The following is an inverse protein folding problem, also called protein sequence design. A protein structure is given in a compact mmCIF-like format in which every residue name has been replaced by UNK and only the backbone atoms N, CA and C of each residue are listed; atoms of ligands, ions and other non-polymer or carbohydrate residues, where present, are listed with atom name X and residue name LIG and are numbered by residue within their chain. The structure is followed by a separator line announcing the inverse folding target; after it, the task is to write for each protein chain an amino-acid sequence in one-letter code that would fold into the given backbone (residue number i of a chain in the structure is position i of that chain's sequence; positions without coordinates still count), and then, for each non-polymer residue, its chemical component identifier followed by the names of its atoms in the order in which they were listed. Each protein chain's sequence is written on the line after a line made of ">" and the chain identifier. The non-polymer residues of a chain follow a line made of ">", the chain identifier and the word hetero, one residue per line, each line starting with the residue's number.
data_IF_936958194413
#
_entry.id   IF_936958194413
#
_cell.length_a   1.000
_cell.length_b   1.000
_cell.length_c   1.000
_cell.angle_alpha   90.00
_cell.angle_beta   90.00
_cell.angle_gamma   90.00
#
_symmetry.space_group_name_H-M   'P 1'
#
loop_
_entity.id
_entity.type
_entity.pdbx_description
1 polymer ?
#
# COMPACT_ATOMS: atom_id res chain seq x y z
N UNK A 1 13.68 32.80 10.79
CA UNK A 1 13.56 31.29 10.19
C UNK A 1 14.18 29.92 10.77
N UNK A 2 14.12 28.92 11.53
CA UNK A 2 14.79 27.88 11.89
C UNK A 2 13.43 26.47 11.38
N UNK A 3 14.02 26.49 9.89
CA UNK A 3 12.94 25.54 9.19
C UNK A 3 14.22 24.37 8.72
N UNK A 4 15.49 24.00 9.13
CA UNK A 4 16.43 23.14 8.64
C UNK A 4 16.95 22.43 9.58
N UNK A 5 16.84 22.61 11.01
CA UNK A 5 17.79 22.20 12.12
C UNK A 5 16.76 20.69 12.31
N UNK A 6 15.62 20.34 11.61
CA UNK A 6 14.86 19.13 11.72
C UNK A 6 15.45 17.98 10.85
N UNK A 7 16.02 18.20 9.86
CA UNK A 7 16.32 16.94 8.61
C UNK A 7 17.14 16.02 9.04
N UNK A 8 18.66 16.85 10.09
CA UNK A 8 19.62 15.92 10.59
C UNK A 8 19.00 14.92 11.76
N UNK A 9 18.11 15.59 12.30
CA UNK A 9 17.39 14.49 13.95
C UNK A 9 16.17 14.06 13.35
N UNK A 10 15.73 14.10 12.31
CA UNK A 10 14.67 12.97 11.56
C UNK A 10 15.40 11.74 11.04
N UNK A 11 16.92 11.86 10.58
CA UNK A 11 17.69 10.81 10.39
C UNK A 11 18.47 10.04 11.64
N UNK A 12 18.03 9.38 12.36
CA UNK A 12 18.41 8.98 13.37
C UNK A 12 19.41 7.47 12.66
N UNK A 13 19.85 7.73 12.29
CA UNK A 13 21.26 6.56 11.72
C UNK A 13 22.59 6.49 12.60
N UNK A 14 22.24 4.96 13.10
CA UNK A 14 23.30 4.60 14.13
C UNK A 14 24.39 4.43 13.94
N UNK A 15 25.47 4.85 14.39
CA UNK A 15 27.29 4.00 13.60
C UNK A 15 26.64 2.27 13.83
N UNK A 16 27.46 1.80 12.11
CA UNK A 16 27.02 0.80 12.17
C UNK A 16 25.58 0.36 11.61
N UNK A 17 24.81 1.00 10.97
CA UNK A 17 23.24 1.02 10.73
C UNK A 17 23.96 1.42 9.04
N UNK A 18 24.77 2.57 9.01
CA UNK A 18 25.07 3.26 7.50
C UNK A 18 24.80 2.15 6.30
N UNK A 19 25.88 1.51 5.68
CA UNK A 19 26.28 0.47 5.03
C UNK A 19 24.84 -0.43 4.81
N UNK A 20 23.84 -0.36 5.58
CA UNK A 20 22.84 -1.91 5.46
C UNK A 20 21.22 -0.56 4.69
N UNK A 21 21.60 0.51 5.39
CA UNK A 21 20.11 1.44 4.73
C UNK A 21 20.40 1.69 3.53
N UNK A 22 21.67 2.32 3.24
CA UNK A 22 22.36 2.43 2.01
C UNK A 22 22.22 1.80 0.81
N UNK A 23 22.41 0.32 1.12
CA UNK A 23 22.37 -1.17 0.22
C UNK A 23 20.07 -0.85 0.25
N UNK A 24 19.87 -0.92 1.43
CA UNK A 24 18.03 -0.95 1.31
C UNK A 24 17.34 0.34 0.90
N UNK A 25 17.94 1.35 0.76
CA UNK A 25 17.18 2.97 -0.13
C UNK A 25 17.42 2.26 -1.68
N UNK A 26 19.24 1.73 -1.93
CA UNK A 26 19.57 1.74 -3.28
C UNK A 26 18.41 0.36 -4.15
N UNK A 27 18.10 -0.72 -2.89
CA UNK A 27 17.57 -1.60 -3.39
C UNK A 27 16.13 -1.04 -3.62
N UNK A 28 15.63 0.02 -2.90
CA UNK A 28 14.38 0.40 -3.11
C UNK A 28 13.85 1.49 -4.05
N UNK A 29 15.04 1.63 -4.20
CA UNK A 29 15.09 2.78 -5.14
C UNK A 29 15.31 1.63 -7.13
N UNK A 30 16.31 0.89 -7.01
CA UNK A 30 16.01 0.18 -8.47
C UNK A 30 14.89 -0.54 -8.32
N UNK A 31 14.24 -1.02 -7.52
CA UNK A 31 12.41 -1.45 -7.48
C UNK A 31 11.38 -0.34 -8.17
N UNK A 32 11.66 1.09 -7.30
CA UNK A 32 11.07 1.72 -7.73
C UNK A 32 11.18 2.33 -9.17
N UNK A 33 12.58 2.18 -9.73
CA UNK A 33 12.78 2.75 -11.48
C UNK A 33 12.05 1.21 -12.31
N UNK A 34 11.76 0.20 -11.87
CA UNK A 34 11.48 -0.86 -12.35
C UNK A 34 9.68 -0.34 -11.79
N UNK A 35 9.54 -0.17 -11.35
CA UNK A 35 7.87 0.30 -10.89
C UNK A 35 7.08 1.01 -11.63
N UNK A 36 7.91 2.46 -11.80
CA UNK A 36 7.47 3.53 -12.67
C UNK A 36 7.59 3.40 -14.28
N UNK A 37 8.86 2.09 -14.70
CA UNK A 37 8.63 1.93 -16.18
C UNK A 37 7.85 1.10 -16.59
N UNK A 38 7.70 0.07 -15.79
CA UNK A 38 6.63 -1.00 -16.04
C UNK A 38 5.58 -0.48 -15.95
N UNK A 39 5.35 0.24 -15.21
CA UNK A 39 3.39 0.71 -15.04
C UNK A 39 3.25 1.62 -16.50
N UNK A 40 4.43 2.84 -16.88
CA UNK A 40 4.13 3.39 -17.96
C UNK A 40 3.62 2.57 -19.25
N UNK A 41 4.69 1.71 -19.24
CA UNK A 41 4.20 0.48 -20.70
C UNK A 41 3.31 -0.11 -20.76
N UNK A 42 2.89 -1.07 -19.68
CA UNK A 42 1.88 -1.73 -19.41
C UNK A 42 0.42 -0.91 -19.49
N UNK A 43 0.03 0.62 -19.07
CA UNK A 43 -0.59 1.04 -19.03
C UNK A 43 -0.81 1.52 -20.15
N UNK A 44 0.04 2.33 -21.20
CA UNK A 44 -0.06 2.96 -22.49
C UNK A 44 -0.27 1.99 -23.28
N UNK A 45 0.73 0.48 -23.31
CA UNK A 45 0.04 -0.33 -24.25
C UNK A 45 -1.71 -0.77 -24.37
N UNK A 46 -1.83 -1.12 -22.90
CA UNK A 46 -3.61 -1.15 -22.82
C UNK A 46 -4.41 -0.54 -23.42
N UNK A 47 -4.08 0.72 -22.94
CA UNK A 47 -4.79 1.89 -22.91
C UNK A 47 -4.98 2.29 -24.73
N UNK A 48 -4.19 2.22 -25.25
CA UNK A 48 -3.94 2.48 -26.54
C UNK A 48 -4.50 1.43 -27.60
N UNK A 49 -4.49 0.14 -27.11
CA UNK A 49 -4.58 -1.16 -28.05
C UNK A 49 -6.35 -1.75 -27.43
N UNK A 50 -6.75 -1.56 -26.30
CA UNK A 50 -8.29 -1.96 -25.77
C UNK A 50 -8.56 -1.12 -25.10
N UNK A 51 -8.63 0.18 -24.54
CA UNK A 51 -9.39 1.48 -23.96
C UNK A 51 -9.40 0.97 -22.76
N UNK A 52 -10.21 2.39 -22.07
CA UNK A 52 -10.02 1.95 -20.86
C UNK A 52 -11.24 1.18 -20.18
N UNK A 53 -12.20 1.37 -21.13
CA UNK A 53 -13.91 0.47 -21.17
C UNK A 53 -13.16 -0.96 -20.80
N UNK A 54 -12.37 -1.90 -20.85
CA UNK A 54 -11.76 -3.09 -20.97
C UNK A 54 -11.13 -2.93 -19.31
N UNK A 55 -10.02 -1.87 -19.33
CA UNK A 55 -9.78 -1.90 -17.43
C UNK A 55 -10.56 -3.26 -16.38
N UNK A 56 -11.70 -2.93 -16.47
CA UNK A 56 -12.79 -3.62 -15.41
C UNK A 56 -12.59 -5.70 -15.38
N UNK A 57 -12.30 -5.98 -16.53
CA UNK A 57 -11.84 -6.78 -16.82
C UNK A 57 -10.38 -7.60 -16.12
N UNK A 58 -8.97 -6.50 -16.30
CA UNK A 58 -7.98 -6.53 -15.46
C UNK A 58 -8.26 -6.90 -14.52
N UNK A 59 -8.77 -5.58 -13.56
CA UNK A 59 -9.13 -5.41 -12.12
C UNK A 59 -9.51 -6.72 -11.46
N UNK A 60 -10.76 -7.34 -12.40
CA UNK A 60 -10.86 -8.92 -12.43
C UNK A 60 -9.85 -9.91 -12.06
N UNK A 61 -9.80 -10.19 -13.00
CA UNK A 61 -8.31 -10.61 -13.32
C UNK A 61 -7.32 -10.74 -12.72
N UNK A 62 -6.66 -9.64 -12.07
CA UNK A 62 -5.52 -8.97 -10.90
C UNK A 62 -5.97 -9.48 -10.01
N UNK A 63 -7.66 -8.99 -9.39
CA UNK A 63 -8.01 -9.68 -7.74
C UNK A 63 -7.35 -11.40 -7.75
N UNK A 64 -7.64 -12.44 -8.54
CA UNK A 64 -7.94 -13.58 -8.80
C UNK A 64 -6.32 -14.09 -8.93
N UNK A 65 -5.27 -13.53 -9.56
CA UNK A 65 -4.47 -13.50 -9.61
C UNK A 65 -3.45 -13.21 -7.95
N UNK A 66 -3.58 -11.50 -7.78
CA UNK A 66 -2.99 -11.75 -6.72
C UNK A 66 -3.12 -12.46 -5.24
N UNK A 67 -4.86 -12.56 -5.22
CA UNK A 67 -4.78 -13.69 -4.19
C UNK A 67 -4.22 -15.32 -4.16
N UNK A 68 -4.16 -15.58 -5.52
CA UNK A 68 -3.43 -16.98 -5.86
C UNK A 68 -2.02 -16.98 -5.66
N UNK A 69 -1.01 -15.76 -6.11
CA UNK A 69 0.00 -15.45 -6.11
C UNK A 69 0.40 -15.21 -4.91
N UNK A 70 -0.32 -14.37 -3.77
CA UNK A 70 0.04 -14.56 -2.43
C UNK A 70 0.11 -16.30 -1.38
N UNK A 71 -1.12 -16.79 -1.93
CA UNK A 71 -0.90 -17.84 -1.51
C UNK A 71 0.42 -18.93 -2.12
N UNK A 72 0.53 -18.76 -3.18
CA UNK A 72 2.21 -19.28 -3.68
C UNK A 72 2.84 -19.00 -2.85
N UNK A 73 3.17 -17.19 -2.55
CA UNK A 73 4.34 -17.00 -2.06
C UNK A 73 4.35 -17.10 -0.63
N UNK A 74 2.99 -17.12 -0.01
CA UNK A 74 3.50 -18.09 1.40
C UNK A 74 3.46 -19.24 1.52
N UNK A 75 3.42 -20.26 0.11
CA UNK A 75 3.45 -21.47 0.25
C UNK A 75 4.83 -21.99 0.34
N UNK A 76 5.19 -21.01 -0.56
CA UNK A 76 6.77 -21.21 -1.13
C UNK A 76 7.84 -20.89 0.17
N UNK A 77 7.27 -19.96 0.89
CA UNK A 77 8.26 -19.44 1.66
C UNK A 77 8.00 -20.38 3.05
N UNK A 78 7.43 -21.25 2.87
CA UNK A 78 7.99 -22.38 4.05
C UNK A 78 8.62 -23.40 3.64
N UNK A 79 8.68 -23.43 2.39
CA UNK A 79 9.45 -24.88 1.89
C UNK A 79 10.69 -24.78 1.27
N UNK A 80 11.05 -23.38 0.67
CA UNK A 80 12.76 -23.18 0.57
C UNK A 80 13.30 -21.41 2.01
N UNK A 81 14.47 -21.52 1.69
CA UNK A 81 14.96 -20.62 3.12
C UNK A 81 14.33 -18.67 2.57
N UNK A 82 14.42 -18.24 3.36
CA UNK A 82 13.87 -17.21 3.12
C UNK A 82 14.75 -16.04 1.70
N UNK A 83 15.89 -16.06 1.81
CA UNK A 83 17.01 -15.82 0.75
C UNK A 83 16.74 -16.22 -0.56
N UNK A 84 16.54 -17.34 -0.38
CA UNK A 84 16.28 -18.28 -1.74
C UNK A 84 14.92 -18.07 -2.63
N UNK A 85 14.17 -17.60 -1.66
CA UNK A 85 12.65 -16.84 -1.86
C UNK A 85 13.01 -15.59 -2.55
N UNK A 86 13.39 -14.68 -1.91
CA UNK A 86 13.84 -13.38 -2.75
C UNK A 86 14.19 -13.24 -4.06
N UNK A 87 15.32 -14.13 -4.07
CA UNK A 87 16.24 -14.13 -5.27
C UNK A 87 15.22 -15.17 -5.99
N UNK A 88 14.80 -15.93 -6.07
CA UNK A 88 13.99 -16.69 -7.03
C UNK A 88 12.72 -15.85 -6.84
N UNK A 89 12.31 -15.12 -6.50
CA UNK A 89 11.19 -13.99 -7.11
C UNK A 89 11.70 -12.97 -7.58
N UNK A 90 12.71 -12.10 -7.50
CA UNK A 90 13.42 -11.35 -8.29
C UNK A 90 13.75 -11.86 -9.60
N UNK A 91 14.00 -13.39 -10.14
CA UNK A 91 14.85 -13.56 -10.87
C UNK A 91 13.08 -14.41 -11.69
N UNK A 92 12.47 -14.74 -10.89
CA UNK A 92 10.93 -14.85 -11.82
C UNK A 92 10.83 -13.48 -12.52
N UNK A 93 10.61 -12.44 -11.91
CA UNK A 93 10.19 -10.89 -12.26
C UNK A 93 11.06 -10.46 -13.02
N UNK A 94 12.58 -10.87 -13.37
CA UNK A 94 13.89 -10.66 -14.56
C UNK A 94 12.65 -11.64 -15.58
N UNK A 95 12.49 -13.25 -15.24
CA UNK A 95 12.53 -13.99 -16.76
C UNK A 95 11.34 -13.48 -17.06
N UNK A 96 10.15 -13.25 -16.60
CA UNK A 96 8.76 -12.75 -16.89
C UNK A 96 8.74 -11.24 -17.91
N UNK A 97 9.35 -10.43 -17.23
CA UNK A 97 9.66 -9.61 -18.26
C UNK A 97 10.49 -9.15 -19.69
N UNK A 98 11.62 -10.51 -19.26
CA UNK A 98 11.76 -10.58 -20.29
C UNK A 98 11.05 -11.21 -22.01
N UNK A 99 10.76 -12.34 -20.98
CA UNK A 99 9.67 -13.27 -22.11
C UNK A 99 8.61 -12.10 -22.83
N UNK A 100 7.71 -11.00 -21.59
CA UNK A 100 7.36 -9.92 -22.58
C UNK A 100 7.69 -9.03 -23.41
N UNK A 101 8.95 -8.89 -23.17
CA UNK A 101 10.25 -7.87 -24.28
C UNK A 101 10.47 -8.45 -25.50
N UNK A 102 10.73 -9.68 -25.10
CA UNK A 102 10.92 -10.76 -26.47
C UNK A 102 9.59 -10.57 -27.28
N UNK A 103 8.63 -11.35 -27.04
CA UNK A 103 7.30 -11.01 -27.30
C UNK A 103 6.65 -10.30 -28.06
N UNK A 104 6.79 -8.94 -27.08
CA UNK A 104 6.54 -7.83 -28.24
C UNK A 104 7.13 -7.49 -29.42
N UNK A 105 8.53 -8.29 -29.14
CA UNK A 105 9.31 -8.04 -30.57
C UNK A 105 9.19 -9.11 -31.53
N UNK A 106 8.53 -10.49 -31.26
CA UNK A 106 8.29 -11.64 -32.21
C UNK A 106 6.60 -11.26 -32.91
N UNK A 107 5.82 -10.74 -32.53
CA UNK A 107 4.12 -10.63 -32.65
C UNK A 107 4.08 -9.16 -32.43
N UNK A 108 2.97 -9.07 -33.21
CA UNK A 108 2.39 -8.08 -33.31
C UNK A 108 0.83 -8.41 -32.62
N UNK A 109 0.61 -9.66 -32.77
CA UNK A 109 -0.34 -9.94 -31.81
C UNK A 109 -0.82 -9.00 -30.20
N UNK A 110 -2.18 -9.30 -30.08
CA UNK A 110 -2.88 -8.18 -28.85
C UNK A 110 -3.13 -8.67 -27.46
N UNK A 111 -2.76 -9.78 -27.46
CA UNK A 111 -3.10 -10.95 -26.14
C UNK A 111 -2.05 -11.09 -25.29
N UNK A 112 -0.49 -10.41 -25.73
CA UNK A 112 0.34 -10.34 -24.74
C UNK A 112 -0.08 -9.41 -23.97
N UNK A 113 -0.30 -8.03 -24.42
CA UNK A 113 -0.51 -6.95 -23.46
C UNK A 113 -1.53 -6.88 -22.54
N UNK A 114 -2.54 -7.59 -23.14
CA UNK A 114 -3.05 -8.03 -21.59
C UNK A 114 -2.58 -8.75 -20.52
N UNK A 115 -2.22 -9.63 -21.17
CA UNK A 115 -0.80 -10.87 -20.37
C UNK A 115 -0.55 -9.47 -19.83
N UNK A 116 0.43 -9.04 -20.23
CA UNK A 116 1.57 -7.97 -19.23
C UNK A 116 0.74 -7.02 -18.55
N UNK A 117 -0.25 -6.66 -18.82
CA UNK A 117 -1.16 -5.16 -17.35
C UNK A 117 -0.81 -6.41 -16.59
N UNK A 118 -1.60 -7.74 -16.08
CA UNK A 118 -1.75 -8.34 -15.57
C UNK A 118 -0.58 -8.64 -14.57
N UNK A 119 0.08 -8.97 -15.71
CA UNK A 119 1.67 -9.24 -15.00
C UNK A 119 2.14 -8.08 -14.47
N UNK A 120 2.11 -6.79 -14.54
CA UNK A 120 2.11 -5.74 -13.97
C UNK A 120 2.26 -5.60 -12.43
N UNK A 121 0.74 -6.16 -11.92
CA UNK A 121 0.28 -5.49 -10.68
C UNK A 121 0.77 -7.22 -10.17
N UNK A 122 0.67 -7.96 -10.78
CA UNK A 122 1.42 -9.30 -9.82
C UNK A 122 2.98 -8.80 -9.46
N UNK A 123 3.98 -8.36 -10.54
CA UNK A 123 4.89 -7.68 -10.24
C UNK A 123 5.22 -6.37 -9.21
N UNK A 124 4.19 -6.02 -9.08
CA UNK A 124 4.14 -5.43 -8.22
C UNK A 124 3.95 -5.45 -6.54
N UNK A 125 3.05 -6.33 -6.84
CA UNK A 125 2.82 -7.30 -5.59
C UNK A 125 4.07 -8.21 -5.02
N UNK A 126 5.01 -8.75 -5.33
CA UNK A 126 5.62 -9.47 -5.19
C UNK A 126 6.89 -8.56 -4.78
N UNK A 127 7.04 -7.39 -5.16
CA UNK A 127 8.41 -6.53 -5.31
C UNK A 127 7.80 -5.89 -3.83
N UNK A 128 6.56 -5.33 -3.27
CA UNK A 128 6.05 -5.29 -2.10
C UNK A 128 6.26 -6.01 -0.98
N UNK A 129 6.05 -7.32 -1.24
CA UNK A 129 6.40 -8.55 -0.24
C UNK A 129 7.39 -8.84 -0.26
N UNK A 130 8.27 -8.61 -1.27
CA UNK A 130 10.16 -8.53 -1.22
C UNK A 130 10.87 -7.61 -0.29
N UNK A 131 10.27 -6.26 -0.72
CA UNK A 131 11.14 -5.60 0.00
C UNK A 131 10.81 -5.70 1.16
N UNK A 132 9.42 -5.10 2.05
CA UNK A 132 9.18 -5.16 3.10
C UNK A 132 9.22 -6.27 4.22
N UNK A 133 9.11 -8.04 3.30
CA UNK A 133 9.40 -8.64 4.48
C UNK A 133 10.80 -8.75 4.89
N UNK A 134 11.99 -8.52 3.57
CA UNK A 134 13.21 -8.26 4.08
C UNK A 134 13.72 -7.08 4.67
N UNK A 135 13.02 -6.04 4.99
CA UNK A 135 13.32 -5.04 5.96
C UNK A 135 12.95 -5.46 6.95
N UNK A 136 11.97 -5.89 7.63
CA UNK A 136 10.97 -6.64 8.64
C UNK A 136 12.14 -7.43 9.19
N UNK A 137 12.85 -8.56 8.33
CA UNK A 137 13.28 -9.74 8.68
C UNK A 137 14.81 -8.88 9.27
N UNK A 138 15.44 -7.80 8.82
CA UNK A 138 16.74 -7.26 9.03
C UNK A 138 16.57 -6.75 9.79
N UNK A 139 15.71 -5.85 10.26
CA UNK A 139 15.59 -4.36 11.31
C UNK A 139 14.58 -4.93 12.78
N UNK A 140 14.96 -4.46 14.00
CA UNK A 140 14.15 -5.07 14.87
C UNK A 140 13.04 -3.80 14.84
N UNK A 141 11.91 -3.94 16.09
CA UNK A 141 11.00 -3.09 16.13
C UNK A 141 11.45 -1.84 15.87
N UNK A 142 12.89 -1.48 17.09
CA UNK A 142 13.09 -0.14 17.50
C UNK A 142 13.68 0.35 15.87
N UNK A 143 14.45 0.06 15.51
CA UNK A 143 15.46 -0.16 14.45
C UNK A 143 13.98 0.14 12.64
N UNK A 144 12.88 -0.06 12.82
CA UNK A 144 12.10 -0.10 11.78
C UNK A 144 11.28 0.95 11.75
N UNK A 145 11.04 1.33 13.06
CA UNK A 145 9.92 2.56 13.41
C UNK A 145 10.94 4.42 12.71
N UNK A 146 12.07 3.68 12.77
CA UNK A 146 13.18 5.38 12.35
C UNK A 146 13.74 4.91 11.38
N UNK A 147 13.65 3.64 10.46
CA UNK A 147 14.97 3.39 8.89
C UNK A 147 13.59 2.84 7.89
N UNK A 148 12.26 2.54 8.25
CA UNK A 148 11.62 2.21 7.52
C UNK A 148 11.04 3.36 6.54
N UNK A 149 10.83 4.57 6.97
CA UNK A 149 10.48 5.52 6.38
C UNK A 149 12.24 6.21 5.31
N UNK A 150 13.02 5.88 5.71
CA UNK A 150 14.29 6.08 4.88
C UNK A 150 15.00 5.38 4.25
N UNK A 151 14.77 4.12 4.41
CA UNK A 151 14.67 2.91 3.00
C UNK A 151 13.79 2.85 1.90
N UNK A 152 12.08 3.43 2.60
CA UNK A 152 11.24 3.44 1.93
C UNK A 152 11.04 4.42 0.55
N UNK A 153 11.76 5.72 1.49
CA UNK A 153 12.16 6.36 0.17
C UNK A 153 13.11 6.59 -1.25
N UNK A 154 13.44 5.83 -1.15
CA UNK A 154 14.19 4.95 -2.31
C UNK A 154 13.38 4.76 -3.34
N UNK A 155 11.96 4.32 -3.46
CA UNK A 155 11.11 3.94 -4.41
C UNK A 155 10.77 5.29 -4.88
N UNK A 156 10.07 6.41 -3.54
CA UNK A 156 9.60 7.85 -3.90
C UNK A 156 10.50 8.47 -4.86
N UNK A 157 11.88 8.45 -4.60
CA UNK A 157 12.95 9.28 -5.45
C UNK A 157 13.28 8.76 -6.85
N UNK A 158 12.86 7.11 -6.98
CA UNK A 158 12.93 6.56 -7.79
C UNK A 158 11.68 6.51 -8.89
N UNK A 159 10.71 7.21 -7.67
CA UNK A 159 9.53 7.13 -9.17
C UNK A 159 9.16 8.79 -10.00
N UNK A 160 10.20 9.59 -8.99
CA UNK A 160 10.66 11.35 -9.35
C UNK A 160 11.20 11.34 -10.30
N UNK A 161 12.99 10.68 -10.25
CA UNK A 161 13.59 10.70 -11.65
C UNK A 161 12.78 9.92 -12.78
N UNK A 162 12.84 8.43 -12.54
CA UNK A 162 12.14 7.63 -13.24
C UNK A 162 10.95 7.90 -14.46
N UNK A 163 10.37 8.45 -13.76
CA UNK A 163 8.56 9.39 -14.35
C UNK A 163 9.27 10.42 -15.14
N UNK A 164 10.45 11.53 -14.53
CA UNK A 164 10.59 12.35 -15.55
C UNK A 164 11.62 11.95 -16.72
N UNK A 165 12.17 10.93 -16.12
CA UNK A 165 13.38 10.38 -17.81
C UNK A 165 12.54 9.92 -18.47
N UNK A 166 11.28 9.14 -18.25
CA UNK A 166 10.49 8.29 -18.84
C UNK A 166 10.74 8.74 -20.94
N UNK A 167 9.83 10.04 -20.53
CA UNK A 167 9.83 11.03 -22.07
C UNK A 167 11.37 11.05 -22.42
N UNK A 168 12.21 10.98 -22.25
CA UNK A 168 13.52 10.79 -23.07
C UNK A 168 13.62 9.36 -22.99
N UNK A 169 13.76 8.98 -23.06
CA UNK A 169 13.86 7.21 -22.91
C UNK A 169 12.86 6.70 -23.80
N UNK A 170 11.54 7.31 -24.23
CA UNK A 170 10.53 6.83 -24.80
C UNK A 170 11.08 7.37 -26.04
N UNK A 171 11.73 8.76 -26.11
CA UNK A 171 11.86 9.45 -27.55
C UNK A 171 13.06 9.13 -27.90
N UNK A 172 13.83 8.50 -27.43
CA UNK A 172 15.17 7.61 -27.83
C UNK A 172 14.85 5.89 -28.26
N UNK A 173 14.63 5.47 -27.47
CA UNK A 173 14.08 3.81 -28.16
C UNK A 173 12.73 3.19 -28.44
N UNK A 174 11.78 4.40 -27.96
CA UNK A 174 9.95 3.75 -28.13
C UNK A 174 9.96 3.09 -26.71
N UNK A 175 8.70 3.18 -26.25
CA UNK A 175 7.83 2.44 -25.51
C UNK A 175 8.01 1.14 -24.92
N UNK A 176 7.57 0.41 -26.54
CA UNK A 176 8.14 -1.00 -25.69
C UNK A 176 9.68 -1.88 -25.09
N UNK A 177 10.40 -0.36 -25.66
CA UNK A 177 11.81 -0.95 -25.03
C UNK A 177 12.34 -0.53 -23.76
N UNK A 178 11.19 0.41 -22.94
CA UNK A 178 11.63 0.37 -21.41
C UNK A 178 11.44 -0.57 -20.80
N UNK A 179 11.04 -1.61 -21.12
CA UNK A 179 11.38 -2.87 -20.94
C UNK A 179 13.30 -2.96 -20.24
N UNK A 180 13.66 -2.72 -20.99
CA UNK A 180 15.71 -3.32 -21.31
C UNK A 180 15.86 -2.29 -19.51
N UNK A 181 15.78 -1.33 -19.57
CA UNK A 181 16.16 -0.32 -18.26
C UNK A 181 15.80 -0.94 -17.40
N UNK A 182 13.88 -1.57 -17.20
CA UNK A 182 13.64 -1.98 -17.02
C UNK A 182 14.13 -3.62 -16.00
N UNK A 183 14.56 -4.63 -16.94
CA UNK A 183 15.62 -5.41 -16.77
C UNK A 183 16.58 -5.25 -16.46
N UNK A 184 17.48 -4.21 -16.28
CA UNK A 184 18.65 -3.88 -15.86
C UNK A 184 18.65 -3.24 -14.36
N UNK A 185 17.25 -2.89 -13.82
CA UNK A 185 16.63 -2.50 -12.42
C UNK A 185 16.93 -3.73 -11.97
N UNK A 186 15.86 -5.02 -12.39
CA UNK A 186 15.89 -5.78 -11.69
C UNK A 186 17.38 -6.72 -11.71
N UNK A 187 17.72 -6.33 -12.49
CA UNK A 187 19.46 -7.15 -11.95
C UNK A 187 20.22 -6.62 -11.18
N UNK A 188 20.06 -5.23 -10.99
CA UNK A 188 20.85 -4.62 -10.02
C UNK A 188 19.78 -4.82 -8.70
N UNK A 189 18.83 -4.84 -8.31
CA UNK A 189 18.23 -5.19 -7.36
C UNK A 189 18.47 -6.82 -6.91
N UNK A 190 18.42 -7.66 -7.91
CA UNK A 190 19.25 -9.23 -7.77
C UNK A 190 20.70 -8.69 -6.95
N UNK A 191 21.78 -7.92 -7.41
CA UNK A 191 22.76 -7.65 -6.93
C UNK A 191 23.09 -7.12 -5.50
N UNK A 192 22.15 -6.43 -5.57
CA UNK A 192 22.22 -5.66 -4.23
C UNK A 192 21.87 -6.76 -3.17
N UNK A 193 20.51 -7.11 -3.11
CA UNK A 193 20.11 -9.02 -2.37
C UNK A 193 21.52 -9.65 -1.83
N UNK A 194 22.05 -10.21 -3.44
CA UNK A 194 23.02 -10.63 -3.08
C UNK A 194 24.21 -10.72 -1.93
N UNK A 195 24.79 -9.06 -2.38
CA UNK A 195 25.28 -8.49 -1.65
C UNK A 195 24.93 -8.28 -0.19
N UNK A 196 23.70 -7.83 0.15
CA UNK A 196 23.24 -7.90 1.48
C UNK A 196 23.12 -9.45 1.91
N UNK A 197 23.24 -10.19 1.30
CA UNK A 197 23.03 -11.81 1.67
C UNK A 197 24.32 -11.94 2.63
N UNK A 198 25.53 -12.08 1.37
CA UNK A 198 26.67 -11.87 2.01
C UNK A 198 27.37 -11.14 3.34
N UNK A 199 27.10 -10.22 3.19
CA UNK A 199 27.88 -8.96 4.28
C UNK A 199 26.45 -9.60 5.78
N UNK A 200 25.19 -9.73 5.51
CA UNK A 200 24.34 -9.83 6.86
C UNK A 200 23.73 -11.07 6.74
N UNK A 201 24.56 -11.84 6.35
CA UNK A 201 23.78 -13.37 6.19
C UNK A 201 23.35 -13.72 7.98
N UNK A 202 24.36 -13.26 8.74
CA UNK A 202 23.75 -13.44 10.46
C UNK A 202 22.82 -12.66 10.85
N UNK A 203 22.13 -11.73 10.07
CA UNK A 203 20.44 -11.14 10.60
C UNK A 203 19.96 -12.29 9.78
N UNK A 204 19.85 -12.65 8.60
CA UNK A 204 19.18 -13.42 7.61
C UNK A 204 18.79 -14.29 8.32
N UNK A 205 19.44 -15.29 9.27
CA UNK A 205 19.54 -16.59 9.48
C UNK A 205 18.98 -16.74 10.87
N UNK A 206 19.31 -15.88 11.58
CA UNK A 206 18.69 -16.09 12.77
C UNK A 206 17.35 -15.43 13.02
N UNK A 207 16.39 -15.25 12.39
CA UNK A 207 15.09 -15.38 12.29
C UNK A 207 14.19 -16.32 11.94
N UNK A 208 14.79 -17.14 11.85
CA UNK A 208 14.36 -18.64 11.37
C UNK A 208 12.81 -19.12 12.69
N UNK A 209 13.39 -18.71 13.83
CA UNK A 209 12.28 -19.46 15.34
C UNK A 209 11.27 -18.31 15.88
N UNK A 210 11.17 -17.46 15.00
CA UNK A 210 9.95 -16.66 15.33
C UNK A 210 8.84 -17.47 14.33
N UNK A 211 8.61 -18.62 14.49
CA UNK A 211 7.30 -19.19 14.21
C UNK A 211 6.18 -18.15 14.84
N UNK A 212 5.48 -17.56 13.57
CA UNK A 212 4.39 -17.57 13.87
C UNK A 212 3.72 -18.98 14.18
N UNK A 213 4.09 -19.20 15.43
CA UNK A 213 2.63 -20.48 16.01
C UNK A 213 1.93 -19.73 16.09
N UNK A 214 1.06 -19.30 15.40
CA UNK A 214 -0.43 -19.80 15.60
C UNK A 214 -0.81 -20.63 15.87
N UNK A 215 -0.31 -20.92 17.21
CA UNK A 215 -1.25 -22.13 18.27
C UNK A 215 -2.59 -21.78 17.29
N UNK A 216 -3.11 -23.12 17.16
CA UNK A 216 -4.51 -23.17 16.65
C UNK A 216 -5.68 -22.82 17.32
N UNK A 217 -5.49 -21.16 17.09
CA UNK A 217 -6.56 -20.10 18.36
C UNK A 217 -7.66 -21.26 18.81
N UNK A 218 -7.71 -22.12 19.74
CA UNK A 218 -9.23 -22.49 20.62
C UNK A 218 -10.11 -22.13 19.95
N UNK A 219 -11.09 -22.32 19.54
CA UNK A 219 -12.76 -22.29 18.72
C UNK A 219 -13.41 -21.35 19.32
N UNK A 220 -12.66 -20.00 18.91
CA UNK A 220 -13.38 -18.36 19.71
C UNK A 220 -14.60 -18.72 18.98
N UNK A 221 -15.53 -19.43 19.73
CA UNK A 221 -17.36 -18.80 19.82
C UNK A 221 -17.25 -17.71 18.74
N UNK A 222 -18.36 -17.82 17.71
CA UNK A 222 -18.57 -15.97 17.19
C UNK A 222 -18.82 -14.91 17.73
N UNK A 223 -17.61 -14.57 17.38
CA UNK A 223 -17.88 -13.40 18.68
C UNK A 223 -18.66 -11.95 17.85
N UNK A 224 -20.12 -11.64 18.59
CA UNK A 224 -20.50 -10.61 18.43
C UNK A 224 -20.14 -9.46 17.40
N UNK A 225 -20.58 -9.36 15.99
CA UNK A 225 -20.22 -8.30 15.43
C UNK A 225 -19.57 -7.14 15.95
N UNK A 226 -18.22 -6.46 15.92
CA UNK A 226 -17.60 -5.69 16.91
C UNK A 226 -18.12 -4.53 15.61
N UNK A 227 -19.12 -3.63 15.46
CA UNK A 227 -19.66 -2.76 14.71
C UNK A 227 -18.04 -1.55 14.80
N UNK A 228 -17.42 -1.74 15.35
CA UNK A 228 -15.79 -0.62 14.61
C UNK A 228 -15.11 -1.51 14.02
N UNK A 229 -15.35 -2.26 13.73
CA UNK A 229 -14.45 -3.81 13.09
C UNK A 229 -14.95 -3.86 11.44
N UNK A 230 -16.27 -3.75 11.53
CA UNK A 230 -17.28 -3.25 10.64
C UNK A 230 -17.21 -2.17 9.48
N UNK A 231 -17.34 -1.01 10.54
CA UNK A 231 -16.36 0.15 9.99
C UNK A 231 -16.00 0.32 9.07
N UNK A 232 -14.28 -0.57 10.24
CA UNK A 232 -13.28 -0.20 9.06
C UNK A 232 -13.12 -0.93 7.90
N UNK A 233 -13.87 -2.34 7.78
CA UNK A 233 -14.31 -3.19 6.38
C UNK A 233 -14.83 -2.10 5.17
N UNK A 234 -15.93 -1.62 5.89
CA UNK A 234 -16.57 -0.78 5.11
C UNK A 234 -16.03 0.34 4.40
N UNK A 235 -15.27 1.24 5.33
CA UNK A 235 -14.47 2.19 5.17
C UNK A 235 -13.21 1.55 4.11
N UNK A 236 -12.24 0.22 4.12
CA UNK A 236 -11.84 -0.09 3.31
C UNK A 236 -12.48 -0.50 2.02
N UNK A 237 -13.79 -1.00 1.71
CA UNK A 237 -13.96 -1.35 0.72
C UNK A 237 -14.66 -0.33 0.08
N UNK A 238 -15.33 0.72 0.48
CA UNK A 238 -15.41 2.28 -0.15
C UNK A 238 -14.23 3.25 -0.37
N UNK A 239 -13.31 2.83 0.30
CA UNK A 239 -11.77 3.19 -0.40
C UNK A 239 -11.64 2.59 -1.55
N UNK A 240 -11.76 1.11 -1.76
CA UNK A 240 -11.35 0.45 -2.61
C UNK A 240 -12.44 0.82 -4.10
N UNK A 241 -13.48 0.50 -4.00
CA UNK A 241 -14.23 0.73 -4.75
C UNK A 241 -13.92 2.71 -5.33
N UNK A 242 -13.70 3.21 -4.59
CA UNK A 242 -13.99 4.89 -5.01
C UNK A 242 -12.27 4.88 -5.78
N UNK A 243 -11.06 4.13 -5.81
CA UNK A 243 -10.04 4.28 -5.93
C UNK A 243 -10.30 3.55 -7.72
N UNK A 244 -10.79 2.37 -7.72
CA UNK A 244 -10.96 2.01 -9.22
C UNK A 244 -12.00 2.40 -9.80
N UNK A 245 -13.35 3.24 -9.47
CA UNK A 245 -14.07 4.46 -10.00
C UNK A 245 -12.99 5.38 -10.63
N UNK A 246 -12.27 6.28 -9.95
CA UNK A 246 -11.92 7.00 -10.04
C UNK A 246 -10.32 6.87 -11.50
N UNK A 247 -10.09 5.90 -10.87
CA UNK A 247 -8.86 5.54 -11.97
C UNK A 247 -9.77 5.00 -13.16
N UNK A 248 -11.03 4.14 -13.61
CA UNK A 248 -11.16 4.02 -14.80
C UNK A 248 -11.95 5.19 -15.67
N UNK A 249 -12.38 6.37 -14.73
CA UNK A 249 -12.69 7.75 -15.03
C UNK A 249 -11.55 8.50 -16.02
N UNK A 250 -10.50 8.44 -14.68
CA UNK A 250 -9.02 9.22 -15.20
C UNK A 250 -8.80 8.47 -16.63
N UNK A 251 -8.52 7.04 -16.73
CA UNK A 251 -7.89 6.77 -17.69
C UNK A 251 -9.11 6.98 -19.06
N UNK A 252 -10.20 7.13 -19.25
CA UNK A 252 -11.41 7.17 -20.25
C UNK A 252 -10.44 8.47 -20.41
N UNK A 253 -10.19 9.38 -19.46
CA UNK A 253 -10.19 10.50 -20.36
C UNK A 253 -8.63 10.99 -20.28
N UNK A 254 -7.90 10.43 -20.25
CA UNK A 254 -6.50 10.14 -20.75
C UNK A 254 -6.03 9.50 -22.19
N UNK A 255 -6.86 8.31 -22.43
CA UNK A 255 -6.74 7.68 -23.59
C UNK A 255 -7.95 8.68 -24.90
N UNK A 256 -8.69 9.97 -24.85
CA UNK A 256 -9.07 10.69 -25.14
C UNK A 256 -8.26 11.53 -25.98
N UNK A 257 -7.07 12.05 -25.11
CA UNK A 257 -5.82 13.20 -25.08
C UNK A 257 -4.34 12.35 -25.40
N UNK A 258 -4.33 11.27 -25.67
CA UNK A 258 -3.05 10.84 -25.81
C UNK A 258 -3.31 9.82 -26.94
N UNK A 259 -3.80 9.52 -28.05
CA UNK A 259 -3.72 8.80 -28.86
C UNK A 259 -2.42 7.79 -29.45
N UNK A 260 -1.54 8.11 -28.87
CA UNK A 260 -0.22 7.18 -29.45
C UNK A 260 0.27 7.03 -28.14
N UNK A 261 0.74 5.16 -28.22
CA UNK A 261 1.61 5.06 -26.89
C UNK A 261 2.95 5.80 -26.60
N UNK A 262 4.03 6.12 -27.37
CA UNK A 262 4.84 7.07 -27.22
C UNK A 262 4.21 8.38 -25.84
N UNK A 263 3.51 8.79 -26.69
CA UNK A 263 2.71 10.24 -25.58
C UNK A 263 2.14 10.10 -24.33
N UNK A 264 1.24 8.80 -24.28
CA UNK A 264 0.41 8.10 -23.35
C UNK A 264 1.57 7.83 -22.37
N UNK A 265 2.63 7.43 -22.83
CA UNK A 265 3.61 6.73 -21.95
C UNK A 265 4.45 7.80 -21.07
N UNK A 266 4.87 8.91 -22.04
CA UNK A 266 5.38 10.19 -21.77
C UNK A 266 4.77 11.16 -20.92
N UNK A 267 3.48 11.06 -21.08
CA UNK A 267 2.65 11.97 -19.85
C UNK A 267 2.37 11.08 -18.56
N UNK A 268 2.17 9.86 -18.94
CA UNK A 268 2.23 9.13 -17.07
C UNK A 268 3.26 9.13 -16.40
N UNK A 269 4.81 8.66 -17.37
CA UNK A 269 5.56 9.01 -16.22
C UNK A 269 5.64 10.25 -15.68
N UNK A 270 5.64 11.89 -16.64
CA UNK A 270 5.45 13.07 -16.21
C UNK A 270 4.55 13.14 -14.73
N UNK A 271 3.53 12.58 -14.96
CA UNK A 271 2.01 12.43 -14.16
C UNK A 271 2.63 11.87 -13.00
N UNK A 272 3.11 10.50 -13.05
CA UNK A 272 3.40 10.05 -11.98
C UNK A 272 4.37 10.25 -11.21
N UNK A 273 5.56 10.89 -11.79
CA UNK A 273 6.76 12.21 -11.13
C UNK A 273 5.96 13.43 -10.39
N UNK A 274 5.12 13.66 -11.00
CA UNK A 274 4.47 14.63 -10.35
C UNK A 274 3.49 14.39 -8.91
N UNK A 275 2.98 13.21 -9.12
CA UNK A 275 2.20 12.41 -7.62
C UNK A 275 3.26 11.87 -7.14
N UNK A 276 4.30 11.23 -6.78
CA UNK A 276 5.51 10.91 -6.01
C UNK A 276 6.11 12.24 -5.23
N UNK A 277 6.09 13.36 -6.26
CA UNK A 277 6.73 14.59 -5.60
C UNK A 277 5.63 15.53 -4.94
N UNK A 278 4.85 15.36 -5.13
CA UNK A 278 3.59 15.59 -4.23
C UNK A 278 3.47 14.92 -2.95
N UNK A 279 3.75 13.83 -3.05
CA UNK A 279 3.59 12.23 -2.30
C UNK A 279 4.58 12.31 -0.78
N UNK A 280 5.72 13.04 -1.53
CA UNK A 280 6.95 13.00 -1.08
C UNK A 280 6.83 14.63 0.05
N UNK A 281 6.29 15.86 -0.75
CA UNK A 281 5.87 16.54 0.13
C UNK A 281 5.06 16.97 1.61
N UNK A 282 4.06 16.01 0.92
CA UNK A 282 2.84 16.09 1.94
C UNK A 282 3.31 14.93 3.04
N UNK A 283 3.59 14.15 2.77
CA UNK A 283 4.33 13.20 3.76
C UNK A 283 5.06 13.41 5.23
N UNK A 284 6.29 14.33 3.74
CA UNK A 284 7.33 14.96 5.14
C UNK A 284 6.84 16.04 6.06
N UNK A 285 6.27 17.10 5.10
CA UNK A 285 5.94 18.38 5.77
C UNK A 285 4.52 18.16 6.43
N UNK A 286 3.84 17.69 6.22
CA UNK A 286 2.19 17.94 6.27
C UNK A 286 1.38 16.49 7.39
N UNK A 287 1.80 15.47 6.97
CA UNK A 287 1.23 14.29 7.71
C UNK A 287 1.31 14.21 9.23
N UNK A 288 2.24 14.32 9.62
CA UNK A 288 2.74 14.75 10.88
C UNK A 288 1.52 15.54 11.70
N UNK A 289 1.63 16.85 10.89
CA UNK A 289 1.11 18.07 11.38
C UNK A 289 -0.55 17.93 11.31
N UNK A 290 -0.94 17.42 10.31
CA UNK A 290 -2.46 16.71 10.08
C UNK A 290 -2.70 15.89 11.33
N UNK A 291 -2.46 14.79 11.18
CA UNK A 291 -2.99 13.99 12.29
C UNK A 291 -2.65 14.25 14.11
N UNK A 292 -1.74 15.38 14.28
CA UNK A 292 -0.76 15.95 15.37
C UNK A 292 -1.97 17.02 15.95
N UNK A 293 -2.38 18.01 14.95
CA UNK A 293 -3.26 19.03 14.87
C UNK A 293 -4.97 18.98 14.80
N UNK A 294 -5.54 18.23 13.90
CA UNK A 294 -6.80 17.54 13.72
C UNK A 294 -7.52 16.76 14.45
N UNK A 295 -5.83 15.80 14.78
CA UNK A 295 -6.48 14.21 14.69
C UNK A 295 -7.50 13.11 14.17
N UNK A 296 -7.10 11.83 14.38
CA UNK A 296 -7.37 10.99 13.44
C UNK A 296 -8.52 10.76 13.13
N UNK A 297 -9.77 11.43 13.69
CA UNK A 297 -10.68 11.16 13.52
C UNK A 297 -11.57 12.06 12.15
N UNK A 298 -10.83 13.27 12.29
CA UNK A 298 -10.91 13.79 11.39
C UNK A 298 -9.81 13.94 10.49
N UNK A 299 -8.85 13.17 9.94
CA UNK A 299 -7.68 12.89 9.32
C UNK A 299 -8.74 11.75 8.30
N UNK A 300 -9.40 10.80 8.93
CA UNK A 300 -10.28 9.71 8.25
C UNK A 300 -10.92 10.08 7.54
N UNK A 301 -12.18 11.35 8.11
CA UNK A 301 -13.17 12.60 7.41
C UNK A 301 -12.60 13.37 5.91
N UNK A 302 -11.24 13.51 6.27
CA UNK A 302 -10.69 14.79 5.40
C UNK A 302 -10.85 14.32 3.93
N UNK A 303 -10.47 13.02 3.67
CA UNK A 303 -9.75 11.79 2.38
C UNK A 303 -10.97 11.94 1.81
N UNK A 304 -12.05 11.49 1.67
CA UNK A 304 -13.11 11.10 1.31
C UNK A 304 -13.86 12.01 1.02
N UNK A 305 -14.39 13.69 1.91
CA UNK A 305 -14.90 14.79 1.66
C UNK A 305 -13.94 15.71 0.93
N UNK A 306 -12.59 15.41 0.96
CA UNK A 306 -11.61 16.64 -0.06
C UNK A 306 -11.92 15.73 -1.64
N UNK A 307 -12.34 14.37 -1.70
CA UNK A 307 -12.14 13.69 -2.87
C UNK A 307 -13.70 14.17 -3.95
N UNK A 308 -14.70 13.72 -2.40
CA UNK A 308 -15.50 14.20 -2.83
C UNK A 308 -16.25 15.69 -3.93
N UNK A 309 -15.56 16.88 -2.76
CA UNK A 309 -15.89 18.12 -3.40
C UNK A 309 -14.92 18.24 -4.54
N UNK A 310 -14.03 18.07 -4.80
CA UNK A 310 -12.87 17.73 -5.91
C UNK A 310 -13.64 16.86 -6.69
N UNK A 311 -14.00 15.63 -7.19
CA UNK A 311 -14.98 15.33 -7.91
C UNK A 311 -16.32 16.56 -8.25
N UNK A 312 -16.90 16.60 -7.30
CA UNK A 312 -18.09 18.02 -7.78
C UNK A 312 -17.72 18.73 -8.32
N UNK A 313 -16.31 19.13 -8.35
CA UNK A 313 -15.99 20.70 -9.18
C UNK A 313 -15.67 19.71 -10.26
N UNK A 314 -14.96 18.85 -10.68
CA UNK A 314 -14.60 18.32 -11.89
C UNK A 314 -16.21 17.70 -12.94
N UNK A 315 -17.45 17.21 -11.91
CA UNK A 315 -18.57 17.19 -12.59
C UNK A 315 -19.39 18.66 -13.30
N UNK A 316 -19.03 19.57 -12.00
CA UNK A 316 -19.97 21.11 -12.92
C UNK A 316 -18.91 21.25 -14.08
N UNK A 317 -17.58 20.87 -14.05
CA UNK A 317 -16.91 21.45 -15.14
C UNK A 317 -17.63 20.49 -16.73
N UNK A 318 -17.44 19.05 -16.32
CA UNK A 318 -18.14 17.84 -17.24
C UNK A 318 -19.53 17.96 -17.60
N UNK A 319 -20.20 18.81 -16.96
CA UNK A 319 -22.13 19.45 -17.54
C UNK A 319 -21.74 20.52 -18.41
N UNK A 320 -20.75 20.86 -18.42
CA UNK A 320 -20.52 21.80 -19.25
C UNK A 320 -19.85 21.72 -20.48
N UNK A 321 -18.72 21.01 -19.95
CA UNK A 321 -17.71 20.83 -21.01
C UNK A 321 -17.93 19.65 -21.71
N UNK A 322 -18.19 18.74 -21.51
CA UNK A 322 -18.47 16.97 -21.70
C UNK A 322 -16.40 16.10 -21.49
N UNK A 323 -16.50 15.90 -22.33
CA UNK A 323 -14.67 15.61 -22.59
C UNK A 323 -13.87 16.03 -22.96
N UNK A 324 -14.19 17.71 -23.09
CA UNK A 324 -13.24 18.41 -23.43
C UNK A 324 -11.50 18.53 -22.22
N UNK A 325 -10.51 18.67 -23.29
CA UNK A 325 -9.16 18.97 -22.76
C UNK A 325 -9.20 19.43 -20.94
N UNK A 326 -10.67 20.22 -20.72
CA UNK A 326 -10.39 21.55 -19.49
C UNK A 326 -10.66 20.19 -18.29
N UNK A 327 -12.09 19.54 -18.76
CA UNK A 327 -12.19 18.48 -18.27
C UNK A 327 -11.14 17.30 -17.24
N UNK A 328 -10.37 16.81 -18.43
CA UNK A 328 -8.89 16.22 -18.12
C UNK A 328 -8.60 16.34 -17.28
N UNK A 329 -8.00 18.10 -17.58
CA UNK A 329 -6.96 18.75 -16.02
C UNK A 329 -7.83 18.82 -15.11
N UNK A 330 -9.10 18.59 -14.92
CA UNK A 330 -9.52 18.72 -13.54
C UNK A 330 -9.68 17.24 -12.86
N UNK A 331 -10.08 16.20 -13.53
CA UNK A 331 -9.70 14.70 -12.92
C UNK A 331 -8.13 14.02 -12.64
N UNK A 332 -7.41 14.56 -13.65
CA UNK A 332 -6.34 14.50 -13.36
C UNK A 332 -5.57 14.90 -12.64
N UNK A 333 -6.16 16.23 -11.99
CA UNK A 333 -5.52 17.18 -10.74
C UNK A 333 -6.59 15.95 -9.41
N UNK A 334 -7.82 16.20 -9.35
CA UNK A 334 -8.68 15.18 -8.71
C UNK A 334 -7.55 13.75 -8.29
N UNK A 335 -7.55 12.93 -9.14
CA UNK A 335 -7.10 12.17 -9.04
C UNK A 335 -5.50 12.53 -8.74
N UNK A 336 -4.80 13.72 -8.81
CA UNK A 336 -3.19 13.58 -8.11
C UNK A 336 -3.78 13.76 -6.31
N UNK A 337 -4.89 14.45 -5.98
CA UNK A 337 -4.86 14.82 -4.97
C UNK A 337 -4.98 13.42 -4.68
N UNK A 338 -5.88 12.69 -4.55
CA UNK A 338 -6.20 11.38 -4.38
C UNK A 338 -5.37 10.31 -3.94
N UNK A 339 -4.06 10.30 -5.20
CA UNK A 339 -2.85 9.57 -4.71
C UNK A 339 -2.48 9.84 -3.50
N UNK A 340 -2.06 11.44 -3.65
CA UNK A 340 -1.41 12.13 -2.53
C UNK A 340 -1.82 11.84 -1.39
N UNK A 341 -2.96 12.05 -0.99
CA UNK A 341 -3.97 12.15 0.22
C UNK A 341 -4.08 10.43 0.78
N UNK A 342 -4.42 9.39 -0.26
CA UNK A 342 -4.67 8.69 -0.26
C UNK A 342 -3.10 7.95 0.93
N UNK A 343 -2.05 7.96 -0.16
CA UNK A 343 -0.91 7.44 0.28
C UNK A 343 -0.21 8.44 1.14
N UNK A 344 -0.22 9.27 1.63
CA UNK A 344 -0.13 9.85 2.71
C UNK A 344 -0.74 9.86 4.05
N UNK A 345 -2.28 10.44 4.21
CA UNK A 345 -3.28 10.48 5.09
C UNK A 345 -4.06 9.11 5.45
N UNK A 346 -4.67 8.80 4.54
CA UNK A 346 -5.38 7.48 4.22
C UNK A 346 -4.66 6.56 5.06
N UNK A 347 -3.45 5.86 4.84
CA UNK A 347 -2.62 5.23 5.25
C UNK A 347 -2.23 5.06 6.50
N UNK A 348 -1.68 6.43 7.03
CA UNK A 348 -1.42 6.55 8.35
C UNK A 348 -2.46 6.69 9.41
N UNK A 349 -3.59 6.85 8.83
CA UNK A 349 -5.21 7.02 9.49
C UNK A 349 -5.54 5.67 10.07
N UNK A 350 -5.56 5.04 8.98
CA UNK A 350 -5.51 3.21 8.95
C UNK A 350 -4.57 2.67 9.84
N UNK A 351 -3.37 2.87 9.72
CA UNK A 351 -2.55 2.14 10.49
C UNK A 351 -2.85 2.59 12.33
N UNK A 352 -3.26 3.40 12.35
CA UNK A 352 -3.70 4.43 13.96
C UNK A 352 -4.99 3.81 14.05
N UNK A 353 -5.88 3.30 13.42
CA UNK A 353 -7.23 2.63 13.43
C UNK A 353 -7.36 1.65 13.87
N UNK A 354 -6.57 0.66 13.34
CA UNK A 354 -5.72 -0.61 14.03
C UNK A 354 -5.05 -1.05 15.21
N UNK A 355 -4.45 0.37 15.77
CA UNK A 355 -3.89 0.66 16.92
C UNK A 355 -4.86 0.82 18.59
N UNK A 356 -6.12 0.45 18.16
CA UNK A 356 -7.26 0.94 19.06
C UNK A 356 -7.84 -0.39 19.10
N UNK A 357 -7.55 -1.63 18.61
CA UNK A 357 -7.74 -2.89 18.64
C UNK A 357 -6.87 -3.83 19.63
N UNK A 358 -7.50 -4.43 20.28
CA UNK A 358 -6.69 -5.79 20.86
C UNK A 358 -6.04 -6.15 19.63
N UNK A 359 -4.45 -6.99 20.75
CA UNK A 359 -3.39 -7.35 19.64
C UNK A 359 -3.65 -8.07 18.75
N UNK A 360 -4.54 -9.21 19.04
CA UNK A 360 -4.96 -10.57 18.36
C UNK A 360 -5.72 -10.09 17.36
N UNK A 361 -6.66 -9.39 17.75
CA UNK A 361 -8.00 -8.58 16.67
C UNK A 361 -7.17 -7.34 15.93
N UNK A 362 -6.26 -7.14 16.54
CA UNK A 362 -5.35 -6.00 14.98
C UNK A 362 -4.81 -6.74 13.79
N UNK A 363 -4.00 -7.83 14.33
CA UNK A 363 -3.66 -8.40 13.37
C UNK A 363 -4.45 -9.41 12.49
N UNK A 364 -5.22 -9.96 13.11
CA UNK A 364 -6.55 -10.71 12.04
C UNK A 364 -7.46 -9.29 11.26
N UNK A 365 -7.18 -8.54 12.09
CA UNK A 365 -8.26 -7.13 10.92
C UNK A 365 -7.58 -6.71 9.76
N UNK A 366 -5.94 -6.25 10.28
CA UNK A 366 -5.00 -6.21 9.28
C UNK A 366 -5.38 -6.82 8.27
N UNK A 367 -4.48 -8.05 8.42
CA UNK A 367 -4.93 -9.28 7.52
C UNK A 367 -6.17 -9.86 6.61
N UNK A 368 -7.22 -9.69 7.44
CA UNK A 368 -8.43 -9.68 6.88
C UNK A 368 -8.66 -8.23 5.64
N UNK A 369 -8.41 -7.92 5.96
CA UNK A 369 -8.70 -6.24 4.88
C UNK A 369 -7.84 -6.34 4.07
N UNK A 370 -6.30 -6.47 4.01
CA UNK A 370 -5.02 -6.80 2.87
C UNK A 370 -5.93 -8.03 2.36
N UNK A 371 -5.80 -9.23 2.58
CA UNK A 371 -6.05 -10.80 2.66
C UNK A 371 -7.48 -10.91 1.63
N UNK A 372 -8.38 -10.31 2.37
CA UNK A 372 -9.70 -10.68 1.50
C UNK A 372 -10.66 -9.79 1.67
N UNK A 373 -10.56 -8.48 2.01
CA UNK A 373 -11.85 -7.69 2.01
C UNK A 373 -11.67 -6.60 0.64
N UNK A 374 -9.86 -6.21 0.13
CA UNK A 374 -9.76 -5.75 -0.34
C UNK A 374 -9.54 -6.28 -1.71
N UNK A 375 -9.18 -7.47 -2.02
CA UNK A 375 -9.21 -8.62 -3.28
C UNK A 375 -10.84 -8.71 -3.37
N UNK A 376 -11.71 -8.55 -2.85
CA UNK A 376 -13.12 -9.13 -3.25
C UNK A 376 -13.72 -8.09 -3.74
N UNK A 377 -13.22 -6.85 -3.13
CA UNK A 377 -13.63 -5.54 -3.19
C UNK A 377 -13.25 -5.04 -4.51
N UNK A 378 -11.65 -5.20 -5.20
CA UNK A 378 -11.39 -4.91 -6.28
C UNK A 378 -12.56 -5.62 -7.56
N UNK A 379 -12.75 -7.46 -7.23
CA UNK A 379 -13.13 -7.85 -7.90
C UNK A 379 -14.80 -7.67 -8.64
N UNK A 380 -15.45 -7.28 -7.38
CA UNK A 380 -16.77 -6.97 -7.34
C UNK A 380 -16.95 -5.62 -8.13
N UNK A 381 -16.07 -4.59 -7.77
CA UNK A 381 -15.54 -3.38 -8.47
C UNK A 381 -15.41 -3.37 -9.85
N UNK A 382 -14.64 -4.10 -10.04
CA UNK A 382 -14.72 -4.84 -11.97
C UNK A 382 -16.32 -5.06 -12.13
N UNK A 383 -16.73 -5.88 -11.49
CA UNK A 383 -18.03 -6.29 -11.94
C UNK A 383 -19.03 -5.36 -12.30
N UNK A 384 -19.36 -4.42 -11.01
CA UNK A 384 -19.54 -3.49 -11.58
C UNK A 384 -19.50 -1.99 -12.44
N UNK A 385 -18.36 -1.92 -12.45
CA UNK A 385 -18.07 -1.25 -13.96
C UNK A 385 -18.54 -2.24 -14.84
N UNK A 386 -18.31 -3.13 -15.33
CA UNK A 386 -18.66 -3.86 -16.53
C UNK A 386 -20.35 -3.76 -16.38
N UNK A 387 -20.82 -3.28 -15.67
CA UNK A 387 -22.13 -3.41 -15.63
C UNK A 387 -22.87 -1.60 -15.99
N UNK A 388 -21.86 -1.01 -14.91
CA UNK A 388 -21.60 0.46 -15.71
C UNK A 388 -21.66 0.71 -17.00
N UNK A 389 -20.31 0.29 -17.66
CA UNK A 389 -19.82 0.69 -19.14
C UNK A 389 -20.62 -0.43 -20.05
N UNK A 390 -20.70 -1.56 -19.82
CA UNK A 390 -21.21 -2.96 -21.06
C UNK A 390 -22.64 -2.93 -21.12
N UNK A 391 -23.39 -2.74 -19.55
CA UNK A 391 -24.82 -3.09 -20.08
C UNK A 391 -25.22 -1.45 -19.78
N UNK A 392 -25.03 -0.34 -19.02
CA UNK A 392 -25.62 0.81 -19.42
C UNK A 392 -25.25 1.95 -20.08
N UNK A 393 -24.38 1.15 -20.72
CA UNK A 393 -23.45 2.00 -21.89
C UNK A 393 -22.66 3.18 -21.26
N UNK A 394 -22.36 3.82 -20.16
CA UNK A 394 -21.90 4.93 -18.94
C UNK A 394 -20.99 4.87 -19.97
N UNK A 395 -20.98 6.91 -20.24
CA UNK A 395 -19.35 7.13 -20.85
C UNK A 395 -18.55 7.56 -19.78
N UNK A 396 -17.52 8.29 -20.09
CA UNK A 396 -16.40 8.95 -18.84
C UNK A 396 -17.02 10.13 -17.82
N UNK A 397 -17.58 10.48 -18.52
CA UNK A 397 -19.15 11.34 -17.72
C UNK A 397 -19.68 11.45 -16.71
N UNK A 398 -20.53 10.33 -17.10
CA UNK A 398 -21.01 9.19 -16.27
C UNK A 398 -20.61 8.61 -15.29
N UNK A 399 -19.15 8.29 -14.96
CA UNK A 399 -18.75 7.88 -14.21
C UNK A 399 -17.91 8.88 -13.31
N UNK A 400 -17.61 9.77 -13.38
CA UNK A 400 -17.25 10.66 -12.90
C UNK A 400 -18.28 11.54 -11.65
N UNK A 401 -19.90 11.45 -12.09
CA UNK A 401 -21.13 11.66 -11.45
C UNK A 401 -21.02 10.21 -10.79
N UNK A 402 -20.98 9.20 -11.27
CA UNK A 402 -21.20 8.11 -9.96
C UNK A 402 -20.23 7.77 -8.85
N UNK A 403 -18.65 8.30 -9.71
CA UNK A 403 -17.48 8.35 -8.40
C UNK A 403 -17.93 9.33 -7.30
N UNK A 404 -18.70 10.83 -7.88
CA UNK A 404 -19.24 11.17 -6.99
C UNK A 404 -19.84 10.98 -6.06
N UNK A 405 -21.07 9.95 -6.51
CA UNK A 405 -21.83 9.49 -5.37
C UNK A 405 -21.19 8.61 -4.65
N UNK A 406 -20.56 7.85 -5.03
CA UNK A 406 -19.37 6.93 -4.16
C UNK A 406 -18.72 7.78 -3.45
N UNK A 407 -18.32 8.67 -3.75
CA UNK A 407 -17.45 9.51 -2.81
C UNK A 407 -18.08 10.18 -1.32
N UNK A 408 -19.50 10.48 -1.39
CA UNK A 408 -20.41 10.82 -0.73
C UNK A 408 -21.04 9.45 0.07
N UNK A 409 -20.77 8.46 -0.17
CA UNK A 409 -21.54 6.80 0.50
C UNK A 409 -19.90 7.01 1.29
N UNK A 410 -18.74 6.96 1.13
CA UNK A 410 -17.33 6.74 1.62
C UNK A 410 -17.27 7.85 2.39
N UNK A 411 -17.81 9.21 2.11
CA UNK A 411 -17.62 10.20 3.19
C UNK A 411 -18.42 10.03 4.22
N UNK A 412 -19.97 9.43 4.54
CA UNK A 412 -20.96 9.15 5.50
C UNK A 412 -20.25 7.61 6.29
N UNK A 413 -19.64 6.74 5.78
CA UNK A 413 -18.88 6.21 6.23
C UNK A 413 -17.93 6.46 7.10
N UNK A 414 -16.81 7.29 6.67
CA UNK A 414 -16.13 7.96 7.41
C UNK A 414 -16.41 8.57 8.28
N UNK A 415 -17.84 9.00 8.20
CA UNK A 415 -18.24 9.96 9.41
C UNK A 415 -18.62 8.70 10.68
N UNK A 416 -19.53 7.97 10.37
CA UNK A 416 -19.96 7.07 10.96
C UNK A 416 -18.26 6.22 11.86
N UNK A 417 -16.84 6.04 11.50
CA UNK A 417 -15.76 5.26 11.60
C UNK A 417 -15.24 6.37 12.44
N UNK A 418 -15.27 7.66 12.32
CA UNK A 418 -15.09 8.68 13.08
C UNK A 418 -15.40 8.43 14.46
N UNK A 419 -16.99 8.50 14.47
CA UNK A 419 -17.67 8.48 15.84
C UNK A 419 -17.59 7.07 16.16
N UNK A 420 -16.89 6.16 16.33
CA UNK A 420 -16.20 4.80 16.71
C UNK A 420 -15.32 4.95 17.45
N UNK A 421 -14.03 5.38 16.78
CA UNK A 421 -12.97 5.77 16.94
C UNK A 421 -12.69 6.02 18.73
N UNK A 422 -13.27 7.11 19.12
CA UNK A 422 -12.82 7.82 20.34
C UNK A 422 -13.37 6.58 21.51
N UNK A 423 -13.94 5.62 21.42
CA UNK A 423 -15.20 4.74 22.22
C UNK A 423 -14.28 3.38 21.95
N UNK A 424 -13.65 3.50 20.93
CA UNK A 424 -12.81 1.98 20.72
C UNK A 424 -11.39 2.26 21.31
N UNK A 425 -10.91 3.63 21.52
CA UNK A 425 -9.79 3.90 21.67
C UNK A 425 -9.99 3.89 23.71
N UNK A 426 -10.65 4.17 24.40
CA UNK A 426 -11.17 4.36 25.15
C UNK A 426 -11.33 2.72 25.85
N UNK A 427 -11.89 2.08 25.40
CA UNK A 427 -12.27 0.48 25.65
C UNK A 427 -11.01 0.09 25.73
N UNK A 428 -9.76 0.44 24.76
CA UNK A 428 -8.71 -0.62 24.41
C UNK A 428 -7.81 0.20 25.99
N UNK A 429 -7.69 1.43 25.96
CA UNK A 429 -7.14 2.16 26.96
C UNK A 429 -7.11 1.63 28.86
N UNK A 430 -9.15 1.57 28.77
CA UNK A 430 -9.53 0.98 29.76
C UNK A 430 -8.87 -0.39 30.38
N UNK A 431 -8.86 -1.39 29.58
CA UNK A 431 -8.68 -2.71 29.47
C UNK A 431 -7.30 -2.90 29.61
N UNK A 432 -6.19 -1.72 29.25
CA UNK A 432 -4.79 -2.19 29.53
C UNK A 432 -4.52 -1.52 30.69
N UNK A 433 -5.20 -0.51 31.24
CA UNK A 433 -5.21 -0.09 33.03
C UNK A 433 -4.93 -0.68 33.78
N UNK A 434 -6.76 -1.33 33.50
CA UNK A 434 -7.22 -2.39 34.51
C UNK A 434 -6.29 -3.64 34.72
N UNK A 435 -5.74 -4.44 33.55
CA UNK A 435 -4.79 -5.47 32.91
C UNK A 435 -3.43 -5.23 34.22
N UNK A 436 -2.54 -3.79 33.92
CA UNK A 436 -1.62 -3.25 34.91
C UNK A 436 -2.44 -3.37 35.90
N UNK A 437 -3.20 -2.99 36.40
CA UNK A 437 -4.11 -2.87 38.10
C UNK A 437 -3.42 -4.09 38.55
N UNK A 438 -4.28 -4.79 37.67
CA UNK A 438 -4.12 -6.71 38.62
C UNK A 438 -3.11 -7.84 38.29
N UNK A 439 -2.11 -7.13 37.60
CA UNK A 439 -0.94 -7.34 37.71
C UNK A 439 -0.01 -6.42 38.85
N UNK A 440 0.00 -5.27 39.00
CA UNK A 440 0.50 -4.99 40.14
C UNK A 440 -0.62 -5.20 41.62
N UNK A 441 -1.70 -5.70 42.01
CA UNK A 441 -1.88 -6.71 42.92
C UNK A 441 -1.68 -7.65 42.64
N UNK A 442 -1.64 -8.80 42.01
CA UNK A 442 -0.56 -9.75 42.11
C UNK A 442 0.35 -9.91 42.75
N UNK A 443 1.18 -8.84 42.31
CA UNK A 443 3.01 -8.94 42.78
C UNK A 443 2.39 -8.56 44.16
N UNK A 444 1.80 -7.88 44.72
CA UNK A 444 1.49 -7.49 46.28
C UNK A 444 0.93 -8.26 46.75
N UNK A 445 0.48 -9.37 46.66
CA UNK A 445 -0.58 -10.59 47.71
C UNK A 445 -0.18 -12.32 48.03
N UNK A 446 1.29 -12.48 47.69
CA UNK A 446 1.77 -13.81 47.39
C UNK A 446 3.16 -13.74 48.51
N UNK A 447 3.81 -13.03 48.75
CA UNK A 447 4.97 -13.13 49.31
C UNK A 447 5.58 -12.35 50.59
N UNK A 448 4.09 -11.46 51.49
CA UNK A 448 4.60 -11.01 52.71
C UNK A 448 3.72 -11.54 53.64
N UNK A 449 2.42 -12.39 53.85
CA UNK A 449 1.16 -12.82 54.72
C UNK A 449 1.34 -14.02 55.07
N UNK A 450 2.42 -14.84 54.68
CA UNK A 450 2.16 -16.25 54.63
C UNK A 450 3.14 -17.10 55.15
N UNK A 451 4.33 -16.23 55.64
CA UNK A 451 5.25 -17.03 56.44
C UNK A 451 5.71 -16.11 57.57
N UNK A 452 4.42 -15.96 58.84
CA UNK A 452 5.08 -16.27 60.15
C UNK A 452 3.60 -17.54 60.57
N UNK A 453 4.16 -18.21 60.87
CA UNK A 453 3.35 -19.36 62.58
C UNK A 453 4.15 -18.89 63.50
N UNK A 454 3.11 -17.43 64.71
CA UNK A 454 3.41 -17.05 65.39
C UNK A 454 3.43 -18.83 66.78
N UNK A 455 3.56 -19.46 66.74
CA UNK A 455 3.79 -20.85 67.81
C UNK A 455 3.20 -20.00 69.07
N UNK A 456 2.73 -20.48 69.99
CA UNK A 456 2.06 -20.47 71.17
C UNK A 456 2.90 -21.59 72.10
N UNK A 457 3.53 -20.86 72.64
CA UNK A 457 4.34 -21.46 74.01
C UNK A 457 4.08 -20.77 75.36
N UNK A 458 3.66 -20.78 76.06
CA UNK A 458 3.16 -20.52 77.60
C UNK A 458 4.40 -20.32 78.50
N UNK A 459 3.98 -19.68 79.39
CA UNK A 459 4.80 -19.11 80.73
C UNK A 459 5.40 -20.29 81.19
N UNK A 460 5.86 -19.95 82.49
CA UNK A 460 6.82 -20.27 83.18
C UNK A 460 7.65 -19.03 84.34
N UNK A 461 6.89 -18.39 85.26
CA UNK A 461 7.22 -18.19 86.25
C UNK A 461 7.39 -19.46 87.19
N UNK A 462 8.56 -19.30 87.70
CA UNK A 462 9.38 -20.51 89.17
C UNK A 462 10.07 -21.23 88.22
#
# INVERSE_FOLDING_TARGET
>A
MPLISWLPSAIDIRPGESRLVNLLLLHSFLIGINKVLLLSVSTALFLTEFGANTLPYIYIATAVANVSVGFMYTWLGKRISFVHLLIANLTFQFALVAVFWILFGLTDAQWPIIGFMIAFELLWLLTNLEFWSLSARIFNIQQGKRLFGVIGAGDTIASIIGGFSVPLIVGLIGTRNLLLPALVSILGSIAVIVVINRQFSDRLSVQQDLHIDGEPSERQTPRRKNRYILLIFAFACMATISYYFLDNAFYSFTEFQFPSNDSLTSFLGIYFAFVALAQLIVQTFFNARIINRVGITTAIILVPVLGTVLLGATAGVALIAGTATITFIFIAATRLVEYVTRGSITYSAQMTLYQSLPPTSRLQTEAQVESFIEPITTGLTGILLLIVLDVLKWNAVHLIYLSMLIGLIWTVTAVFLGREYPKALLQALSKRRLGQSQLKTKDYSIAALLKTPLMDRKARDI
#
